data_IF_060466976549
#
_entry.id   IF_060466976549
#
_cell.length_a   1.000
_cell.length_b   1.000
_cell.length_c   1.000
_cell.angle_alpha   90.00
_cell.angle_beta   90.00
_cell.angle_gamma   90.00
#
_symmetry.space_group_name_H-M   'P 1'
#
loop_
_entity.id
_entity.type
_entity.pdbx_description
1 polymer ?
#
# COMPACT_ATOMS: atom_id res chain seq x y z
N UNK A 1 -5.97 23.42 -17.98
CA UNK A 1 -5.92 23.70 -16.27
C UNK A 1 -4.49 22.73 -16.26
N UNK A 2 -3.69 23.27 -15.68
CA UNK A 2 -2.75 22.16 -14.86
C UNK A 2 -3.14 21.32 -13.72
N UNK A 3 -3.37 20.04 -14.12
CA UNK A 3 -3.92 19.20 -13.02
C UNK A 3 -3.52 19.29 -11.71
N UNK A 4 -4.78 19.49 -11.12
CA UNK A 4 -4.82 19.83 -9.80
C UNK A 4 -4.69 18.10 -9.20
N UNK A 5 -3.58 18.36 -8.69
CA UNK A 5 -3.12 17.00 -7.62
C UNK A 5 -2.01 16.18 -7.92
N UNK A 6 -1.61 16.63 -9.44
CA UNK A 6 -0.43 15.50 -10.44
C UNK A 6 1.18 16.70 -9.13
N UNK A 7 1.51 15.50 -8.94
CA UNK A 7 3.08 15.76 -8.82
C UNK A 7 4.25 15.88 -9.66
N UNK A 8 4.93 16.75 -9.86
CA UNK A 8 5.64 17.24 -10.25
C UNK A 8 6.96 15.67 -10.66
N UNK A 9 7.02 15.62 -12.37
CA UNK A 9 7.46 14.70 -12.77
C UNK A 9 8.90 14.54 -12.16
N UNK A 10 9.90 15.34 -12.04
CA UNK A 10 11.33 15.55 -11.17
C UNK A 10 11.25 14.99 -10.15
N UNK A 11 10.30 15.14 -8.69
CA UNK A 11 9.91 14.85 -7.52
C UNK A 11 9.59 13.05 -7.39
N UNK A 12 8.59 12.39 -8.84
CA UNK A 12 8.05 11.17 -8.30
C UNK A 12 8.89 10.14 -9.23
N UNK A 13 10.13 10.34 -9.95
CA UNK A 13 11.24 9.79 -10.48
C UNK A 13 11.29 8.28 -9.92
N UNK A 14 10.92 7.46 -10.83
CA UNK A 14 10.29 6.04 -10.97
C UNK A 14 9.34 5.63 -9.89
N UNK A 15 8.19 6.51 -10.05
CA UNK A 15 7.29 6.16 -9.29
C UNK A 15 5.96 5.85 -10.47
N UNK A 16 4.80 5.27 -10.14
CA UNK A 16 3.95 4.74 -11.37
C UNK A 16 2.36 5.69 -11.11
N UNK A 17 2.61 6.01 -9.82
CA UNK A 17 1.53 7.32 -9.65
C UNK A 17 1.60 8.29 -9.95
N UNK A 18 0.70 9.56 -10.38
CA UNK A 18 0.94 10.77 -10.89
C UNK A 18 0.42 11.78 -9.58
N UNK A 19 -0.47 10.93 -8.67
CA UNK A 19 -1.00 12.27 -7.39
C UNK A 19 -0.74 11.28 -6.04
N UNK A 20 -0.67 12.42 -5.11
CA UNK A 20 -0.72 11.55 -4.19
C UNK A 20 -2.24 12.11 -2.88
N UNK A 21 -2.92 12.28 -3.93
CA UNK A 21 -4.62 12.78 -3.49
C UNK A 21 -5.23 11.38 -2.07
N UNK A 22 -6.18 12.20 -1.54
CA UNK A 22 -6.07 11.38 0.01
C UNK A 22 -7.23 9.90 -0.42
N UNK A 23 -7.01 9.32 -0.10
CA UNK A 23 -8.14 7.88 -0.13
C UNK A 23 -9.39 8.47 -0.29
N UNK A 24 -10.49 7.29 -0.41
CA UNK A 24 -11.95 7.29 -0.02
C UNK A 24 -12.27 8.32 1.21
N UNK A 25 -11.56 7.83 2.51
CA UNK A 25 -12.15 7.60 3.33
C UNK A 25 -11.33 8.99 3.91
N UNK A 26 -10.63 9.85 3.71
CA UNK A 26 -9.92 11.07 4.11
C UNK A 26 -10.85 12.31 3.46
N UNK A 27 -10.38 13.52 4.19
CA UNK A 27 -11.19 14.66 3.89
C UNK A 27 -9.75 14.80 2.52
N UNK A 28 -10.53 15.46 1.36
CA UNK A 28 -10.19 16.40 0.27
C UNK A 28 -8.92 17.32 0.95
N UNK A 29 -7.77 17.13 0.04
CA UNK A 29 -6.75 17.80 0.99
C UNK A 29 -6.17 18.63 -0.92
N UNK A 30 -5.63 20.02 -0.85
CA UNK A 30 -5.13 20.84 -1.64
C UNK A 30 -4.08 21.30 -1.44
N UNK A 31 -2.70 21.33 -2.28
CA UNK A 31 -1.55 22.59 -1.75
C UNK A 31 -2.29 23.50 -2.48
N UNK A 32 -2.01 24.64 -1.44
CA UNK A 32 -1.94 26.26 -1.52
C UNK A 32 -1.05 27.18 -1.64
N UNK A 33 -0.98 27.89 -2.18
CA UNK A 33 0.17 29.12 -2.14
C UNK A 33 -0.08 29.87 -0.75
N UNK A 34 1.04 30.27 0.00
CA UNK A 34 1.01 30.98 0.68
C UNK A 34 1.05 32.51 0.96
N UNK A 35 1.34 32.70 -0.19
CA UNK A 35 1.59 34.51 -0.64
C UNK A 35 3.37 34.72 -0.21
N UNK A 36 4.28 33.79 -0.24
CA UNK A 36 5.58 34.40 0.04
C UNK A 36 6.51 33.83 -1.21
N UNK A 37 7.14 34.81 -1.84
CA UNK A 37 7.53 34.15 -3.16
C UNK A 37 9.56 34.12 -2.89
N UNK A 38 9.39 32.84 -2.31
CA UNK A 38 10.17 32.22 -1.41
C UNK A 38 10.83 30.94 -2.02
N UNK A 39 11.59 30.63 -2.84
CA UNK A 39 11.90 29.23 -3.46
C UNK A 39 11.86 28.29 -2.19
N UNK A 40 10.88 27.11 -2.59
CA UNK A 40 11.13 25.92 -1.80
C UNK A 40 11.75 24.95 -2.44
N UNK A 41 12.26 24.49 -1.80
CA UNK A 41 13.25 23.19 -1.87
C UNK A 41 12.05 21.84 -1.67
N UNK A 42 12.15 21.64 -2.98
CA UNK A 42 10.99 19.97 -2.85
C UNK A 42 11.60 19.28 -2.84
N UNK A 43 12.19 18.15 -2.46
CA UNK A 43 13.14 16.88 -2.67
C UNK A 43 11.87 16.06 -3.01
N UNK A 44 12.58 14.71 -3.85
CA UNK A 44 12.24 13.84 -4.22
C UNK A 44 11.63 13.34 -3.43
N UNK A 45 10.60 12.17 -3.54
CA UNK A 45 9.43 11.47 -2.40
C UNK A 45 10.70 10.02 -2.46
N UNK A 46 11.12 10.14 -1.16
CA UNK A 46 11.89 8.57 -0.49
C UNK A 46 10.68 7.96 -0.28
N UNK A 47 10.97 6.62 -0.36
CA UNK A 47 10.39 5.32 0.22
C UNK A 47 10.69 4.88 2.10
N UNK A 48 9.80 5.00 3.12
CA UNK A 48 9.59 4.58 4.21
C UNK A 48 9.52 3.89 4.50
N UNK A 49 9.42 2.34 5.33
CA UNK A 49 9.19 1.62 5.58
C UNK A 49 8.95 1.56 7.33
N UNK A 50 7.43 1.34 7.45
CA UNK A 50 6.89 0.70 8.98
C UNK A 50 7.00 -0.47 9.29
N UNK A 51 7.06 -0.63 10.72
CA UNK A 51 7.03 -2.14 10.60
C UNK A 51 5.48 -2.40 11.86
N UNK A 52 4.51 -3.70 10.84
CA UNK A 52 3.48 -3.84 11.81
C UNK A 52 3.65 -5.39 12.47
N UNK A 53 3.31 -5.75 13.31
CA UNK A 53 2.82 -7.37 14.15
C UNK A 53 1.50 -7.38 13.91
N UNK A 54 1.48 -8.66 12.87
CA UNK A 54 0.32 -9.01 12.50
C UNK A 54 -0.37 -10.02 14.15
N UNK A 55 -1.73 -9.69 14.10
CA UNK A 55 -2.06 -10.88 14.81
C UNK A 55 -2.46 -12.23 14.30
N UNK A 56 -2.77 -12.27 12.95
CA UNK A 56 -3.31 -13.24 12.10
C UNK A 56 -2.39 -12.87 10.47
N UNK A 57 -2.51 -13.92 9.98
CA UNK A 57 -1.46 -13.60 8.50
C UNK A 57 -2.17 -14.61 7.43
N UNK A 58 -3.09 -15.35 7.54
CA UNK A 58 -4.00 -16.37 6.63
C UNK A 58 -5.19 -15.14 6.29
N UNK A 59 -5.75 -14.77 5.25
CA UNK A 59 -6.42 -13.92 4.86
C UNK A 59 -7.30 -15.01 4.37
N UNK A 60 -8.60 -15.21 4.04
CA UNK A 60 -9.75 -16.21 3.31
C UNK A 60 -10.22 -15.03 2.43
N UNK A 61 -10.92 -16.16 1.66
CA UNK A 61 -11.88 -15.44 0.66
C UNK A 61 -12.93 -16.13 0.10
N UNK A 62 -13.99 -15.82 -0.46
CA UNK A 62 -14.90 -17.03 -0.86
C UNK A 62 -15.34 -16.66 -2.51
N UNK A 63 -14.90 -16.19 -3.09
CA UNK A 63 -14.82 -16.04 -4.43
C UNK A 63 -14.68 -17.55 -4.94
N UNK A 64 -16.36 -17.24 -6.35
CA UNK A 64 -15.93 -18.92 -7.02
C UNK A 64 -14.98 -18.34 -7.95
N UNK A 65 -14.66 -16.72 -8.33
CA UNK A 65 -13.68 -16.62 -9.61
C UNK A 65 -11.98 -16.68 -8.95
N UNK A 66 -11.59 -17.22 -8.10
CA UNK A 66 -10.08 -17.69 -7.71
C UNK A 66 -10.11 -18.75 -7.67
N UNK A 67 -8.66 -19.32 -8.16
CA UNK A 67 -8.66 -20.91 -8.05
C UNK A 67 -8.05 -20.67 -6.33
N UNK A 68 -8.19 -19.49 -5.70
CA UNK A 68 -7.30 -20.18 -4.15
C UNK A 68 -8.37 -19.49 -3.50
N UNK A 69 -8.56 -20.45 -1.89
CA UNK A 69 -9.18 -19.50 -1.03
C UNK A 69 -8.96 -19.03 0.13
N UNK A 70 -7.45 -18.62 0.53
CA UNK A 70 -6.33 -18.23 1.13
C UNK A 70 -5.50 -17.62 0.21
N UNK A 71 -4.80 -16.33 0.59
CA UNK A 71 -3.65 -15.52 0.92
C UNK A 71 -2.89 -15.08 1.88
N UNK A 72 -1.80 -15.10 1.75
CA UNK A 72 -0.61 -14.23 2.71
C UNK A 72 -0.10 -12.83 2.16
N UNK A 73 0.30 -11.46 2.89
CA UNK A 73 0.89 -10.76 2.61
C UNK A 73 2.46 -10.20 3.61
N UNK A 74 3.81 -10.87 2.94
CA UNK A 74 4.59 -10.41 3.71
C UNK A 74 4.49 -8.59 4.14
N UNK A 75 4.26 -7.72 3.63
CA UNK A 75 4.04 -6.98 3.89
C UNK A 75 2.60 -5.55 2.95
N UNK A 76 2.72 -4.69 3.17
CA UNK A 76 1.58 -3.45 2.41
C UNK A 76 2.35 -2.54 1.88
N UNK A 77 2.02 -2.04 0.65
CA UNK A 77 2.32 -1.15 -0.40
C UNK A 77 3.38 -1.45 -1.03
N UNK A 78 4.44 -1.18 -2.22
CA UNK A 78 5.02 -1.98 -3.40
C UNK A 78 6.07 -0.48 -4.07
N UNK A 79 7.01 -0.89 -3.94
CA UNK A 79 8.39 0.11 -4.84
C UNK A 79 7.90 0.20 -6.17
N UNK A 80 7.22 -0.95 -6.86
CA UNK A 80 7.43 -1.47 -8.04
C UNK A 80 6.44 -0.23 -8.76
N UNK A 81 5.11 -0.15 -7.83
CA UNK A 81 4.34 0.90 -8.40
C UNK A 81 3.51 0.76 -9.63
N UNK A 82 3.59 -0.62 -10.00
CA UNK A 82 2.38 -0.75 -11.36
C UNK A 82 1.48 0.03 -10.98
N UNK A 83 1.11 0.88 -11.88
CA UNK A 83 -0.49 2.01 -11.57
C UNK A 83 -1.63 1.14 -11.44
N UNK A 84 -1.82 -0.08 -12.29
CA UNK A 84 -3.53 -0.97 -12.60
C UNK A 84 -2.81 -1.76 -11.13
N UNK A 85 -1.97 -1.84 -10.29
CA UNK A 85 -2.31 -2.97 -9.44
C UNK A 85 -3.40 -2.70 -8.36
N UNK A 86 -3.60 -3.80 -8.40
CA UNK A 86 -5.53 -4.15 -7.58
C UNK A 86 -5.02 -3.96 -6.08
N UNK A 87 -4.21 -3.76 -5.71
CA UNK A 87 -3.89 -3.98 -4.17
C UNK A 87 -3.63 -2.50 -3.28
N UNK A 88 -3.67 -1.08 -4.65
CA UNK A 88 -3.64 -0.20 -4.15
C UNK A 88 -4.65 0.54 -3.34
N UNK A 89 -5.93 0.55 -3.99
CA UNK A 89 -7.05 0.91 -2.65
C UNK A 89 -7.29 0.43 -1.35
N UNK A 90 -6.71 -0.71 -1.18
CA UNK A 90 -6.42 -1.08 0.22
C UNK A 90 -5.78 -0.17 1.18
N UNK A 91 -4.68 0.72 0.42
CA UNK A 91 -4.05 1.43 1.14
C UNK A 91 -4.85 2.47 2.10
N UNK A 92 -6.02 3.32 1.03
CA UNK A 92 -7.16 4.06 2.13
C UNK A 92 -7.62 3.45 2.83
N UNK A 93 -7.50 2.23 3.39
CA UNK A 93 -7.73 1.71 4.50
C UNK A 93 -7.10 2.15 5.83
N UNK A 94 -6.02 2.29 5.66
CA UNK A 94 -4.63 3.41 6.50
C UNK A 94 -4.50 4.46 6.54
N UNK A 95 -5.78 5.48 5.58
CA UNK A 95 -5.74 6.65 5.61
C UNK A 95 -4.29 7.61 4.74
N UNK A 96 -3.81 5.95 3.74
CA UNK A 96 -3.16 6.77 2.65
C UNK A 96 -3.38 6.49 1.80
N UNK A 97 -2.92 7.58 1.01
CA UNK A 97 -3.25 7.74 -0.56
C UNK A 97 -2.96 5.88 -1.19
N UNK A 98 -4.09 5.75 -2.20
CA UNK A 98 -3.90 4.91 -2.92
C UNK A 98 -2.83 5.08 -3.63
N UNK A 99 -2.45 6.24 -4.40
CA UNK A 99 -1.49 7.04 -5.01
C UNK A 99 -0.22 6.82 -4.84
N UNK A 100 0.87 7.82 -4.45
CA UNK A 100 2.17 7.63 -4.10
C UNK A 100 2.84 7.45 -2.57
N UNK A 101 1.54 7.14 -1.88
CA UNK A 101 2.23 6.77 -0.76
C UNK A 101 1.75 4.91 -0.83
N UNK A 102 1.04 4.91 -1.69
CA UNK A 102 1.29 2.92 -1.99
C UNK A 102 2.53 2.64 -2.12
N UNK A 103 3.65 3.14 -2.96
CA UNK A 103 5.19 2.89 -3.64
C UNK A 103 5.84 3.49 -2.55
N UNK A 104 5.79 4.31 -1.65
CA UNK A 104 6.42 5.24 -0.89
C UNK A 104 6.14 5.07 0.66
N UNK A 105 5.20 4.65 1.37
CA UNK A 105 4.56 4.33 2.42
C UNK A 105 4.56 2.50 2.59
N UNK A 106 5.56 1.91 3.06
CA UNK A 106 5.35 0.22 3.15
C UNK A 106 5.31 0.00 4.36
N UNK A 107 4.47 -0.96 4.64
CA UNK A 107 4.62 -1.59 5.89
C UNK A 107 4.84 -3.09 5.59
N UNK A 108 6.22 -3.18 6.70
CA UNK A 108 6.80 -4.78 6.62
C UNK A 108 5.76 -5.53 8.14
N UNK A 109 6.11 -6.53 7.40
CA UNK A 109 5.47 -7.32 8.73
C UNK A 109 6.43 -8.54 8.81
N UNK A 110 7.89 -8.56 9.80
CA UNK A 110 8.85 -9.01 10.11
C UNK A 110 8.42 -10.25 10.97
N UNK A 111 7.84 -9.82 12.33
CA UNK A 111 6.65 -11.73 12.68
C UNK A 111 6.22 -12.01 11.97
N UNK A 112 5.71 -11.95 10.61
CA UNK A 112 4.52 -12.88 9.82
C UNK A 112 5.30 -14.40 10.21
N UNK A 113 6.35 -14.48 10.06
CA UNK A 113 7.08 -16.31 9.48
C UNK A 113 6.81 -16.68 11.03
N UNK A 114 6.53 -16.08 12.19
CA UNK A 114 6.19 -16.42 13.41
C UNK A 114 4.35 -16.79 13.66
N UNK A 115 4.01 -16.16 13.09
CA UNK A 115 2.15 -16.10 13.26
C UNK A 115 2.13 -16.67 12.38
N UNK A 116 2.51 -17.15 10.89
CA UNK A 116 2.07 -17.74 10.09
C UNK A 116 2.66 -19.41 10.37
N UNK A 117 3.62 -19.54 11.11
CA UNK A 117 3.86 -21.26 11.79
C UNK A 117 2.84 -21.53 12.77
N UNK A 118 2.35 -20.39 13.36
CA UNK A 118 1.42 -21.10 14.90
C UNK A 118 -0.19 -21.18 14.04
N UNK A 119 -0.29 -20.46 12.76
CA UNK A 119 -1.65 -20.28 12.47
C UNK A 119 -1.95 -21.91 11.32
N UNK A 120 -0.51 -22.71 10.53
CA UNK A 120 -0.35 -23.83 10.12
C UNK A 120 -0.20 -24.80 11.01
N UNK A 121 -0.14 -24.83 12.20
CA UNK A 121 0.28 -25.97 13.44
C UNK A 121 -1.22 -25.70 14.65
N UNK A 122 -2.45 -25.34 13.87
CA UNK A 122 -3.48 -25.16 14.71
C UNK A 122 -4.35 -26.48 14.04
N UNK A 123 -4.68 -27.19 15.24
CA UNK A 123 -5.65 -28.39 14.62
C UNK A 123 -6.43 -28.40 13.48
N UNK A 124 -6.93 -26.94 13.60
CA UNK A 124 -8.30 -26.84 12.28
C UNK A 124 -7.88 -26.80 11.11
N UNK A 125 -6.60 -26.63 10.87
CA UNK A 125 -6.12 -26.23 10.02
C UNK A 125 -6.00 -27.20 8.66
N UNK A 126 -6.64 -27.19 7.60
CA UNK A 126 -6.53 -28.16 6.31
C UNK A 126 -5.41 -27.59 5.39
N UNK A 127 -4.40 -27.90 5.25
CA UNK A 127 -3.57 -27.58 3.77
C UNK A 127 -4.09 -27.51 2.73
N UNK A 128 -3.97 -26.98 2.11
CA UNK A 128 -4.60 -25.57 0.77
C UNK A 128 -3.36 -25.04 -0.09
N UNK A 129 -3.43 -25.08 -0.89
CA UNK A 129 -2.39 -23.72 -2.03
C UNK A 129 -2.58 -22.14 -0.95
N UNK A 130 -1.55 -21.70 -0.87
CA UNK A 130 -1.76 -20.16 -0.33
C UNK A 130 -1.06 -19.24 -1.49
N UNK A 131 -2.00 -18.30 -2.24
CA UNK A 131 -1.58 -17.17 -2.88
C UNK A 131 -0.72 -16.31 -2.15
N UNK A 132 0.26 -15.51 -2.49
CA UNK A 132 1.24 -14.78 -1.68
C UNK A 132 1.09 -13.34 -2.82
N UNK A 133 0.97 -12.26 -1.54
CA UNK A 133 1.36 -10.92 -2.78
C UNK A 133 -0.15 -10.77 -3.28
N UNK A 134 -1.54 -11.20 -2.35
CA UNK A 134 -2.74 -10.81 -3.01
C UNK A 134 -3.18 -10.02 -1.34
N UNK A 135 -3.91 -9.58 -1.48
CA UNK A 135 -4.96 -9.15 -0.11
C UNK A 135 -6.12 -10.33 0.05
#
# INVERSE_FOLDING_TARGET
MPSEGVIDRARRRARGAASNAPGRFEPGRCAVDDGWDIPEERPGLRTEAAVEVPRSLITYNRSPDLPFDRSINPYRGCEHGCIYCFARPSHAFLGLSPGLDFETRLIARPAAPEVLRRELAARGYRAAPIAIGTN
#
